data_IF_544843935793
#
_entry.id   IF_544843935793
#
_cell.length_a   1.000
_cell.length_b   1.000
_cell.length_c   1.000
_cell.angle_alpha   90.00
_cell.angle_beta   90.00
_cell.angle_gamma   90.00
#
_symmetry.space_group_name_H-M   'P 1'
#
loop_
_entity.id
_entity.type
_entity.pdbx_description
1 polymer ?
#
# COMPACT_ATOMS: atom_id res chain seq x y z
N UNK A 1 43.71 -11.65 -12.27
CA UNK A 1 42.44 -11.46 -11.75
C UNK A 1 41.55 -10.25 -11.42
N UNK A 2 41.34 -10.13 -12.45
CA UNK A 2 40.41 -8.57 -11.92
C UNK A 2 39.73 -8.70 -11.31
N UNK A 3 39.88 -7.87 -9.97
CA UNK A 3 38.90 -7.77 -8.49
C UNK A 3 38.14 -6.54 -9.66
N UNK A 4 36.57 -7.00 -8.77
CA UNK A 4 35.52 -6.27 -9.64
C UNK A 4 35.32 -5.43 -8.44
N UNK A 5 34.65 -3.95 -8.76
CA UNK A 5 34.40 -3.29 -7.80
C UNK A 5 33.68 -3.61 -6.90
N UNK A 6 33.58 -3.84 -5.32
CA UNK A 6 32.19 -4.18 -4.78
C UNK A 6 31.24 -3.35 -5.02
N UNK A 7 31.09 -2.27 -5.16
CA UNK A 7 30.17 -1.31 -5.40
C UNK A 7 29.03 -1.46 -6.56
N UNK A 8 30.24 -1.92 -7.35
CA UNK A 8 29.52 -3.17 -8.98
C UNK A 8 29.13 -4.34 -8.79
N UNK A 9 29.64 -4.91 -8.11
CA UNK A 9 29.25 -5.75 -7.28
C UNK A 9 28.45 -5.98 -6.46
N UNK A 10 27.86 -5.02 -5.71
CA UNK A 10 26.31 -5.12 -4.94
C UNK A 10 25.10 -4.21 -5.79
N UNK A 11 25.87 -3.20 -7.17
CA UNK A 11 24.57 -3.15 -8.01
C UNK A 11 24.03 -3.94 -8.47
N UNK A 12 25.13 -5.07 -9.00
CA UNK A 12 24.94 -5.97 -9.88
C UNK A 12 23.93 -6.68 -8.90
N UNK A 13 24.12 -7.05 -8.03
CA UNK A 13 23.50 -7.98 -6.87
C UNK A 13 21.77 -7.43 -6.90
N UNK A 14 21.61 -6.08 -6.64
CA UNK A 14 20.71 -5.35 -6.54
C UNK A 14 19.21 -5.35 -7.73
N UNK A 15 20.16 -5.37 -9.08
CA UNK A 15 19.29 -5.49 -9.93
C UNK A 15 18.91 -7.01 -10.77
N UNK A 16 19.12 -8.10 -9.74
CA UNK A 16 19.00 -9.61 -10.34
C UNK A 16 17.72 -9.46 -9.16
N UNK A 17 16.43 -10.05 -10.03
CA UNK A 17 14.95 -10.40 -9.59
C UNK A 17 14.86 -11.20 -8.55
N UNK A 18 16.01 -12.46 -8.66
CA UNK A 18 15.65 -13.24 -7.92
C UNK A 18 17.01 -12.82 -6.10
N UNK A 19 17.77 -11.78 -6.28
CA UNK A 19 18.50 -11.16 -4.76
C UNK A 19 17.29 -11.19 -3.86
N UNK A 20 17.67 -11.84 -2.98
CA UNK A 20 17.22 -10.77 -1.45
C UNK A 20 18.11 -10.83 -0.71
N UNK A 21 17.91 -9.43 -0.54
CA UNK A 21 18.71 -8.75 0.47
C UNK A 21 19.04 -9.53 1.94
N UNK A 22 20.20 -9.53 2.87
CA UNK A 22 19.98 -10.28 4.28
C UNK A 22 19.09 -9.39 5.04
N UNK A 23 19.37 -8.07 5.27
CA UNK A 23 18.16 -7.32 5.62
C UNK A 23 16.85 -7.49 5.48
N UNK A 24 16.38 -7.91 4.38
CA UNK A 24 15.22 -8.09 3.67
C UNK A 24 14.95 -9.55 4.15
N UNK A 25 15.53 -10.33 3.95
CA UNK A 25 15.21 -11.87 4.25
C UNK A 25 15.24 -11.88 6.11
N UNK A 26 15.45 -10.97 6.78
CA UNK A 26 15.46 -11.03 8.60
C UNK A 26 14.58 -9.51 8.62
N UNK A 27 14.06 -9.23 8.13
CA UNK A 27 12.80 -8.40 8.23
C UNK A 27 11.74 -8.85 7.89
N UNK A 28 11.48 -10.15 6.64
CA UNK A 28 10.54 -10.66 6.25
C UNK A 28 10.26 -11.80 7.53
N UNK A 29 11.14 -11.77 8.03
CA UNK A 29 10.33 -12.79 9.30
C UNK A 29 9.51 -11.95 10.72
N UNK A 30 10.17 -10.90 10.53
CA UNK A 30 9.28 -9.66 11.71
C UNK A 30 7.89 -9.33 10.79
N UNK A 31 8.22 -8.88 9.66
CA UNK A 31 6.86 -8.93 8.83
C UNK A 31 5.65 -9.80 8.84
N UNK A 32 6.04 -10.96 8.91
CA UNK A 32 5.04 -12.09 8.59
C UNK A 32 4.57 -12.12 10.17
N UNK A 33 5.46 -12.15 11.29
CA UNK A 33 5.19 -11.99 12.96
C UNK A 33 4.00 -10.78 12.81
N UNK A 34 4.26 -9.66 12.22
CA UNK A 34 3.33 -8.57 12.53
C UNK A 34 2.15 -9.19 11.77
N UNK A 35 2.31 -9.67 10.32
CA UNK A 35 0.83 -9.80 10.00
C UNK A 35 -0.07 -11.47 10.29
N UNK A 36 0.62 -11.99 10.65
CA UNK A 36 0.09 -12.92 11.12
C UNK A 36 -0.67 -12.28 12.35
N UNK A 37 -0.15 -11.47 13.37
CA UNK A 37 -0.61 -11.16 14.77
C UNK A 37 -2.02 -9.82 14.45
N UNK A 38 -1.79 -9.25 13.34
CA UNK A 38 -2.54 -7.64 13.39
C UNK A 38 -3.91 -8.03 11.75
N UNK A 39 -3.96 -8.87 11.11
CA UNK A 39 -3.78 -8.97 9.65
C UNK A 39 -5.36 -9.64 10.24
N UNK A 40 -6.75 -8.95 9.82
CA UNK A 40 -7.45 -9.71 9.65
C UNK A 40 -7.90 -11.30 9.49
N UNK A 41 -8.26 -12.41 10.31
CA UNK A 41 -8.90 -13.71 9.84
C UNK A 41 -10.25 -13.68 9.53
N UNK A 42 -9.87 -14.20 8.13
CA UNK A 42 -11.34 -14.56 7.75
C UNK A 42 -12.11 -15.64 8.33
N UNK A 43 -11.68 -16.32 9.32
CA UNK A 43 -12.22 -17.40 10.08
C UNK A 43 -13.49 -16.48 11.24
N UNK A 44 -13.17 -15.53 11.34
CA UNK A 44 -13.89 -14.47 12.44
C UNK A 44 -15.20 -14.22 11.67
N UNK A 45 -15.21 -14.09 10.26
CA UNK A 45 -16.38 -14.11 9.79
C UNK A 45 -17.20 -14.98 8.95
N UNK A 46 -17.03 -15.98 9.54
CA UNK A 46 -18.19 -17.35 9.21
C UNK A 46 -19.68 -16.89 9.70
N UNK A 47 -19.94 -16.13 10.87
CA UNK A 47 -21.06 -15.56 11.53
C UNK A 47 -21.92 -14.99 10.80
N UNK A 48 -21.48 -14.42 9.60
CA UNK A 48 -21.41 -13.21 8.41
C UNK A 48 -21.69 -13.96 6.95
N UNK A 49 -20.55 -14.62 6.49
CA UNK A 49 -20.63 -15.06 5.07
C UNK A 49 -20.95 -16.59 5.34
N UNK A 50 -21.42 -17.40 6.61
CA UNK A 50 -21.41 -18.81 6.74
C UNK A 50 -19.48 -19.51 6.09
N UNK A 51 -19.72 -20.95 6.96
CA UNK A 51 -18.72 -21.20 7.43
C UNK A 51 -17.95 -21.75 5.67
N UNK A 52 -18.74 -22.19 5.05
CA UNK A 52 -18.63 -22.53 3.94
C UNK A 52 -18.06 -21.69 2.52
N UNK A 53 -18.73 -20.30 2.82
CA UNK A 53 -17.94 -19.40 2.09
C UNK A 53 -16.53 -18.95 2.31
N UNK A 54 -16.43 -18.82 3.64
CA UNK A 54 -15.11 -18.39 4.26
C UNK A 54 -14.17 -19.50 3.86
N UNK A 55 -14.66 -21.06 3.86
CA UNK A 55 -13.28 -21.77 3.71
C UNK A 55 -13.17 -22.16 1.49
N UNK A 56 -14.13 -21.86 0.88
CA UNK A 56 -13.67 -21.23 -0.29
C UNK A 56 -12.96 -20.37 -0.48
N UNK A 57 -13.06 -18.70 0.00
CA UNK A 57 -12.03 -17.77 -0.08
C UNK A 57 -10.77 -18.35 0.40
N UNK A 58 -10.52 -19.21 1.81
CA UNK A 58 -9.38 -19.43 2.62
C UNK A 58 -8.48 -20.06 1.30
N UNK A 59 -9.42 -21.40 0.44
CA UNK A 59 -9.18 -22.22 -0.41
C UNK A 59 -8.54 -21.37 -1.76
N UNK A 60 -9.29 -20.52 -2.11
CA UNK A 60 -8.51 -19.80 -2.95
C UNK A 60 -7.32 -18.98 -2.75
N UNK A 61 -7.00 -18.59 -1.63
CA UNK A 61 -5.70 -17.81 -1.02
C UNK A 61 -4.95 -19.26 -1.55
N UNK A 62 -4.78 -20.15 -0.63
CA UNK A 62 -4.02 -21.78 -1.04
C UNK A 62 -3.53 -21.67 -2.18
N UNK A 63 -4.51 -21.74 -3.17
CA UNK A 63 -4.46 -22.17 -4.76
C UNK A 63 -3.80 -21.20 -5.21
N UNK A 64 -3.67 -19.80 -5.11
CA UNK A 64 -2.96 -18.84 -5.51
C UNK A 64 -1.61 -18.74 -5.31
N UNK A 65 -1.06 -18.75 -3.94
CA UNK A 65 -0.18 -18.68 -3.26
C UNK A 65 0.52 -20.21 -4.09
N UNK A 66 0.42 -21.40 -4.47
CA UNK A 66 0.47 -22.54 -5.00
C UNK A 66 1.42 -22.29 -6.32
N UNK A 67 0.73 -21.00 -7.09
CA UNK A 67 0.88 -20.56 -8.56
C UNK A 67 2.65 -19.39 -8.49
N UNK A 68 2.94 -18.80 -7.54
CA UNK A 68 3.77 -18.19 -6.91
C UNK A 68 5.06 -19.11 -7.41
N UNK A 69 6.05 -18.53 -8.46
CA UNK A 69 7.34 -18.50 -8.84
C UNK A 69 8.61 -18.05 -7.41
N UNK A 70 9.42 -18.77 -7.67
CA UNK A 70 10.78 -18.12 -6.87
C UNK A 70 10.68 -16.43 -6.81
N UNK A 71 10.73 -16.06 -8.23
CA UNK A 71 11.05 -14.64 -8.58
C UNK A 71 9.96 -13.95 -7.46
N UNK A 72 8.73 -14.55 -7.41
CA UNK A 72 7.54 -13.91 -6.87
C UNK A 72 7.68 -14.13 -6.04
N UNK A 73 8.01 -14.92 -5.23
CA UNK A 73 8.84 -15.60 -3.77
C UNK A 73 9.36 -14.10 -3.24
N UNK A 74 10.69 -13.69 -3.77
CA UNK A 74 11.55 -12.82 -3.60
C UNK A 74 10.89 -11.64 -3.38
N UNK A 75 10.16 -11.20 -4.60
CA UNK A 75 9.32 -10.20 -4.83
C UNK A 75 8.54 -9.75 -3.41
N UNK A 76 7.58 -10.92 -3.33
CA UNK A 76 6.89 -10.74 -2.24
C UNK A 76 7.07 -10.42 -0.78
N UNK A 77 8.52 -11.07 -0.53
CA UNK A 77 9.26 -10.92 0.43
C UNK A 77 9.74 -8.56 0.65
N UNK A 78 10.16 -8.50 -0.43
CA UNK A 78 10.27 -6.96 -0.20
C UNK A 78 9.05 -6.27 -0.17
N UNK A 79 7.68 -6.81 -0.77
CA UNK A 79 5.98 -5.72 -0.79
C UNK A 79 5.92 -6.39 1.43
N UNK A 80 6.05 -7.38 1.79
CA UNK A 80 5.49 -7.55 2.80
C UNK A 80 6.27 -6.64 3.69
N UNK A 81 7.72 -6.79 3.39
CA UNK A 81 8.74 -5.92 4.67
C UNK A 81 7.79 -3.92 4.22
N UNK A 82 8.26 -3.68 3.23
CA UNK A 82 7.83 -2.69 3.13
C UNK A 82 6.21 -1.98 3.63
N UNK A 83 5.04 -2.97 3.44
CA UNK A 83 3.87 -3.06 3.94
C UNK A 83 4.19 -3.21 5.52
N UNK A 84 4.90 -3.86 5.79
CA UNK A 84 4.78 -3.56 7.73
C UNK A 84 5.54 -2.57 8.24
N UNK A 85 6.21 -2.36 7.30
CA UNK A 85 6.64 -0.50 7.79
C UNK A 85 5.72 0.51 7.81
N UNK A 86 5.23 0.41 6.51
CA UNK A 86 3.95 1.40 6.47
C UNK A 86 2.99 1.17 7.37
N UNK A 87 2.63 0.02 7.62
CA UNK A 87 1.65 -0.20 8.89
C UNK A 87 2.08 0.58 9.96
N UNK A 88 3.33 0.20 10.36
CA UNK A 88 3.57 0.52 11.88
C UNK A 88 3.92 2.22 11.86
N UNK A 89 4.41 2.89 10.79
CA UNK A 89 4.97 4.09 10.97
C UNK A 89 3.94 5.03 10.18
N UNK A 90 2.34 4.50 10.10
CA UNK A 90 1.62 5.46 9.69
C UNK A 90 1.44 5.88 10.61
N UNK A 91 1.09 5.07 11.83
CA UNK A 91 0.90 5.41 13.03
C UNK A 91 1.65 6.25 13.86
N UNK A 92 3.07 4.98 14.33
CA UNK A 92 3.65 5.45 15.37
C UNK A 92 4.62 6.67 14.76
N UNK A 93 4.74 6.66 13.16
CA UNK A 93 5.58 8.01 13.02
C UNK A 93 4.96 8.85 12.98
N UNK A 94 3.35 8.93 12.21
CA UNK A 94 2.63 10.09 11.59
C UNK A 94 3.18 9.73 10.44
N UNK A 95 3.09 9.17 9.70
CA UNK A 95 3.52 9.21 8.22
C UNK A 95 2.49 10.30 7.30
N UNK A 96 1.12 9.35 8.37
CA UNK A 96 0.09 9.87 7.15
C UNK A 96 -0.97 11.33 8.03
N UNK A 97 -0.03 11.53 8.79
CA UNK A 97 -1.22 12.76 9.97
C UNK A 97 -2.04 11.62 11.49
N UNK A 98 -2.48 12.75 12.22
CA UNK A 98 -2.60 12.50 13.72
C UNK A 98 -3.51 12.02 13.54
N UNK A 99 -4.81 12.13 12.55
CA UNK A 99 -6.05 11.22 12.54
C UNK A 99 -6.13 10.31 11.58
N UNK A 100 -5.51 9.57 11.41
CA UNK A 100 -5.32 8.21 10.21
C UNK A 100 -4.94 7.12 11.21
N UNK A 101 -5.73 6.14 11.32
CA UNK A 101 -5.21 4.59 11.92
C UNK A 101 -5.26 3.62 10.49
N UNK A 102 -4.68 2.71 10.44
CA UNK A 102 -4.54 1.51 9.63
C UNK A 102 -4.91 0.27 10.21
N UNK A 103 -4.87 -0.78 9.15
CA UNK A 103 -5.86 -2.01 9.31
C UNK A 103 -4.93 -2.79 8.44
N UNK A 104 -4.77 -3.84 8.38
CA UNK A 104 -3.95 -4.63 7.90
C UNK A 104 -5.17 -5.64 7.48
N UNK A 105 -5.34 -5.33 5.91
CA UNK A 105 -6.38 -6.80 5.82
C UNK A 105 -6.17 -7.90 5.17
N UNK A 106 -7.10 -8.65 5.37
CA UNK A 106 -7.30 -10.40 5.28
C UNK A 106 -6.04 -10.92 3.78
N UNK A 107 -5.34 -11.94 4.06
CA UNK A 107 -4.74 -12.22 3.04
C UNK A 107 -5.39 -12.89 1.59
N UNK A 108 -6.83 -12.90 1.97
CA UNK A 108 -8.01 -12.95 0.41
C UNK A 108 -7.90 -11.58 0.30
N UNK A 109 -8.42 -10.22 0.57
CA UNK A 109 -8.41 -9.07 0.37
C UNK A 109 -6.54 -8.68 -0.30
N UNK A 110 -5.70 -8.77 -0.06
CA UNK A 110 -4.62 -8.97 -0.45
C UNK A 110 -4.81 -9.14 -2.22
N UNK A 111 -4.70 -10.32 -2.02
CA UNK A 111 -4.48 -11.14 -2.94
C UNK A 111 -5.28 -11.44 -4.34
N UNK A 112 -6.90 -11.19 -3.99
CA UNK A 112 -8.17 -11.45 -4.97
C UNK A 112 -8.71 -9.52 -5.01
N UNK A 113 -8.45 -8.59 -3.91
CA UNK A 113 -8.89 -7.42 -4.06
C UNK A 113 -7.90 -6.20 -4.17
N UNK A 114 -6.35 -6.93 -4.08
CA UNK A 114 -5.47 -6.31 -4.11
C UNK A 114 -5.46 -4.87 -3.27
N UNK A 115 -5.63 -5.53 -2.02
CA UNK A 115 -5.85 -4.29 -0.56
C UNK A 115 -4.70 -4.51 0.51
N UNK A 116 -3.74 -3.73 0.39
CA UNK A 116 -3.26 -4.63 1.46
C UNK A 116 -3.55 -3.67 3.13
N UNK A 117 -3.40 -2.27 2.84
CA UNK A 117 -3.46 -1.85 4.29
C UNK A 117 -4.58 -0.77 4.27
N UNK A 118 -5.75 -0.66 4.84
CA UNK A 118 -6.99 0.19 5.06
C UNK A 118 -6.28 1.67 5.90
N UNK A 119 -6.64 2.53 5.51
CA UNK A 119 -6.33 4.17 6.71
C UNK A 119 -7.16 3.98 6.75
N UNK A 120 -8.10 4.09 8.07
CA UNK A 120 -9.46 4.73 8.44
C UNK A 120 -8.90 6.64 8.86
N UNK A 121 -10.17 7.55 8.69
CA UNK A 121 -9.83 8.87 8.72
C UNK A 121 -10.83 9.16 10.05
N UNK A 122 -10.18 9.48 11.21
CA UNK A 122 -10.90 10.15 11.66
C UNK A 122 -11.72 11.82 11.73
N UNK A 123 -12.60 11.72 10.89
CA UNK A 123 -13.24 12.94 10.53
C UNK A 123 -14.56 12.59 10.80
N UNK A 124 -15.30 13.83 11.95
CA UNK A 124 -16.18 13.85 12.59
C UNK A 124 -17.29 14.25 11.53
N UNK A 125 -17.36 14.96 10.38
CA UNK A 125 -17.71 15.30 9.38
C UNK A 125 -18.93 14.23 8.44
N UNK A 126 -18.14 12.88 8.75
CA UNK A 126 -18.40 11.57 7.69
C UNK A 126 -19.23 10.85 8.70
N UNK A 127 -20.13 10.32 7.96
CA UNK A 127 -21.06 9.46 8.50
C UNK A 127 -20.61 8.29 8.71
N UNK A 128 -19.89 7.76 7.81
CA UNK A 128 -19.02 6.55 7.96
C UNK A 128 -17.57 6.95 8.11
N UNK A 129 -16.81 7.18 9.21
CA UNK A 129 -15.79 7.23 9.53
C UNK A 129 -14.73 6.10 8.57
N UNK A 130 -15.13 5.06 7.78
CA UNK A 130 -14.17 4.26 7.21
C UNK A 130 -13.99 4.54 5.56
N UNK A 131 -13.45 5.54 5.52
CA UNK A 131 -12.85 5.97 4.09
C UNK A 131 -11.52 6.03 4.28
N UNK A 132 -11.02 4.44 4.32
CA UNK A 132 -10.00 3.64 3.69
C UNK A 132 -9.73 4.16 2.35
N UNK A 133 -8.41 4.47 1.92
CA UNK A 133 -7.88 3.79 1.12
C UNK A 133 -7.01 2.75 1.02
N UNK A 134 -7.48 1.57 0.47
CA UNK A 134 -6.41 0.46 -0.16
C UNK A 134 -5.29 1.13 -0.17
N UNK A 135 -3.96 0.32 0.41
CA UNK A 135 -2.94 0.72 -0.22
C UNK A 135 -1.83 -0.36 -0.82
N UNK A 136 -1.75 -0.35 -2.18
CA UNK A 136 -1.23 -1.45 -2.98
C UNK A 136 0.75 -0.94 -2.87
N UNK A 137 1.30 -1.89 -2.10
CA UNK A 137 2.50 -1.60 -2.71
C UNK A 137 3.28 -1.94 -3.04
N UNK A 138 3.57 -1.79 -3.79
CA UNK A 138 4.59 -2.53 -5.28
C UNK A 138 6.30 -1.71 -5.21
N UNK A 139 6.88 -2.97 -5.74
CA UNK A 139 8.28 -2.09 -6.35
C UNK A 139 8.90 -2.96 -8.14
N UNK A 140 9.48 -2.37 -8.36
CA UNK A 140 9.50 -2.58 -10.02
C UNK A 140 8.42 -1.84 -10.67
N UNK A 141 9.16 -1.98 -12.37
CA UNK A 141 8.21 -0.93 -13.26
C UNK A 141 7.20 -1.53 -13.77
N UNK A 142 7.13 -2.79 -14.02
CA UNK A 142 6.28 -4.00 -14.90
C UNK A 142 4.95 -3.73 -14.64
N UNK A 143 4.61 -3.53 -13.31
CA UNK A 143 3.49 -3.76 -12.41
C UNK A 143 2.82 -2.47 -12.40
N UNK A 144 2.85 -1.63 -12.12
CA UNK A 144 2.33 0.09 -11.73
C UNK A 144 1.12 0.48 -12.94
N UNK A 145 2.02 0.35 -14.22
CA UNK A 145 0.70 0.22 -14.93
C UNK A 145 -0.46 -0.17 -14.80
N UNK A 146 -0.41 -1.43 -15.13
CA UNK A 146 -1.27 -2.20 -14.76
C UNK A 146 -2.31 -2.34 -13.60
N UNK A 147 -1.75 -1.89 -12.41
CA UNK A 147 -2.53 -1.59 -11.47
C UNK A 147 -3.10 -0.55 -11.27
N UNK A 148 -2.36 0.83 -12.22
CA UNK A 148 -3.24 2.08 -12.22
C UNK A 148 -4.23 2.06 -13.14
N UNK A 149 -3.96 1.32 -14.41
CA UNK A 149 -5.02 1.28 -15.50
C UNK A 149 -6.55 0.52 -14.30
N UNK A 150 -5.96 -0.53 -13.59
CA UNK A 150 -7.15 -1.29 -12.83
C UNK A 150 -7.98 -0.07 -12.21
N UNK A 151 -7.68 0.77 -11.13
CA UNK A 151 -8.09 1.41 -10.74
C UNK A 151 -8.57 2.55 -11.43
N UNK A 152 -8.46 2.95 -12.56
CA UNK A 152 -8.92 4.01 -13.64
C UNK A 152 -10.56 3.25 -13.89
N UNK A 153 -10.21 2.05 -14.65
CA UNK A 153 -11.07 1.20 -14.87
C UNK A 153 -12.58 0.39 -13.57
N UNK A 154 -11.66 0.81 -12.33
CA UNK A 154 -13.17 0.19 -11.47
C UNK A 154 -13.65 2.05 -11.84
N UNK A 155 -13.01 3.10 -11.88
CA UNK A 155 -13.92 4.41 -11.75
C UNK A 155 -15.02 4.32 -12.99
N UNK A 156 -14.65 3.84 -13.70
CA UNK A 156 -14.82 4.08 -15.55
C UNK A 156 -16.40 3.09 -15.15
N UNK A 157 -16.10 1.92 -14.40
CA UNK A 157 -17.47 1.70 -14.34
C UNK A 157 -18.01 1.82 -12.96
N UNK A 158 -17.96 2.66 -12.27
CA UNK A 158 -18.85 3.17 -11.00
C UNK A 158 -18.44 2.36 -10.01
N UNK A 159 -17.39 1.43 -10.00
CA UNK A 159 -17.27 0.62 -9.13
C UNK A 159 -15.78 0.86 -8.25
N UNK A 160 -15.29 1.15 -6.86
CA UNK A 160 -13.98 1.40 -6.37
C UNK A 160 -14.25 0.28 -6.01
N UNK A 161 -12.75 -0.07 -4.91
CA UNK A 161 -12.45 -1.62 -4.49
C UNK A 161 -13.39 -1.88 -3.51
N UNK A 162 -13.47 -3.03 -3.08
CA UNK A 162 -13.73 -3.77 -2.31
C UNK A 162 -12.73 -4.38 -0.74
N UNK A 163 -13.23 -4.23 0.14
CA UNK A 163 -12.72 -5.46 1.25
C UNK A 163 -13.81 -6.10 1.86
N UNK A 164 -13.48 -7.64 1.69
CA UNK A 164 -14.77 -8.13 1.94
C UNK A 164 -14.64 -8.95 3.36
N UNK A 165 -13.49 -9.02 4.29
CA UNK A 165 -13.46 -8.89 5.58
C UNK A 165 -13.04 -7.86 6.21
N UNK A 166 -13.97 -7.13 6.65
CA UNK A 166 -13.42 -5.97 7.43
C UNK A 166 -14.33 -5.65 8.83
N UNK A 167 -13.28 -5.21 9.83
CA UNK A 167 -13.41 -5.17 11.43
C UNK A 167 -12.76 -4.26 11.55
N UNK A 168 -13.03 -3.32 12.52
CA UNK A 168 -12.40 -2.17 13.13
C UNK A 168 -12.03 -2.71 14.68
N UNK A 169 -11.14 -3.09 15.33
CA UNK A 169 -10.69 -3.60 16.62
C UNK A 169 -11.14 -2.31 17.48
N UNK A 170 -11.16 -0.92 17.11
CA UNK A 170 -11.53 0.14 17.54
C UNK A 170 -12.99 0.40 17.80
N UNK A 171 -13.27 0.01 16.98
CA UNK A 171 -15.07 0.44 16.27
C UNK A 171 -15.52 -1.33 16.06
N UNK A 172 -16.33 -1.39 17.03
CA UNK A 172 -17.00 -2.72 17.25
C UNK A 172 -18.39 -2.78 16.17
N UNK A 173 -18.60 -1.50 15.68
CA UNK A 173 -20.15 -1.70 15.09
C UNK A 173 -20.33 -2.37 13.69
N UNK A 174 -19.43 -2.47 13.14
CA UNK A 174 -19.69 -3.08 11.58
C UNK A 174 -18.34 -4.35 11.64
N UNK A 175 -19.12 -5.30 10.92
CA UNK A 175 -18.28 -6.49 10.44
C UNK A 175 -19.00 -6.63 9.10
N UNK A 176 -18.46 -6.66 8.38
CA UNK A 176 -18.68 -6.77 6.88
C UNK A 176 -18.09 -6.33 5.81
N UNK A 177 -18.25 -6.08 4.69
CA UNK A 177 -17.92 -6.09 3.40
C UNK A 177 -17.92 -4.18 3.10
N UNK A 178 -16.81 -3.84 2.99
CA UNK A 178 -16.75 -2.48 2.95
C UNK A 178 -16.51 -2.15 0.96
N UNK A 179 -17.29 -0.89 0.31
CA UNK A 179 -17.51 -1.00 -0.83
C UNK A 179 -16.96 0.53 -1.54
N UNK A 180 -16.83 0.61 -2.47
CA UNK A 180 -16.63 1.90 -2.95
C UNK A 180 -15.33 2.30 -2.19
N UNK A 181 -14.39 1.87 -2.13
CA UNK A 181 -12.95 2.44 -1.07
C UNK A 181 -12.02 2.69 -2.70
N UNK A 182 -11.31 3.96 -2.18
CA UNK A 182 -10.51 4.44 -3.34
C UNK A 182 -9.44 3.75 -3.13
N UNK A 183 -8.65 3.17 -4.40
CA UNK A 183 -7.41 2.39 -4.21
C UNK A 183 -6.21 3.46 -4.46
N UNK A 184 -5.50 2.98 -3.71
CA UNK A 184 -3.92 4.12 -4.33
C UNK A 184 -3.21 2.65 -4.01
N UNK A 185 -1.80 3.11 -5.28
CA UNK A 185 -0.54 2.12 -5.39
C UNK A 185 0.12 3.00 -5.10
N UNK A 186 0.92 2.54 -3.69
CA UNK A 186 2.46 3.08 -3.11
C UNK A 186 3.83 2.31 -3.61
N UNK A 187 4.71 3.12 -4.57
CA UNK A 187 5.64 2.35 -4.55
C UNK A 187 6.96 3.25 -4.81
N UNK A 188 7.70 2.39 -4.32
CA UNK A 188 8.72 2.65 -4.30
C UNK A 188 10.20 1.94 -4.82
N UNK A 189 11.68 2.05 -5.00
CA UNK A 189 12.35 1.07 -5.39
C UNK A 189 12.88 -0.19 -4.16
N UNK A 190 13.79 -1.17 -4.46
CA UNK A 190 14.35 -1.68 -3.11
C UNK A 190 15.02 -1.11 -2.48
N UNK A 191 16.29 -0.51 -3.09
CA UNK A 191 17.27 0.17 -2.63
C UNK A 191 16.66 1.04 -1.13
N UNK A 192 15.42 1.69 -1.25
CA UNK A 192 15.13 2.29 -0.19
C UNK A 192 13.99 1.31 0.86
N UNK A 193 13.65 0.54 0.36
CA UNK A 193 12.93 -0.70 1.36
C UNK A 193 14.29 -1.46 1.74
N UNK A 194 15.65 -1.30 1.40
CA UNK A 194 16.43 -2.20 2.18
C UNK A 194 17.11 -1.18 3.45
N UNK A 195 17.19 -0.10 2.93
CA UNK A 195 17.66 1.22 3.94
C UNK A 195 16.37 1.17 4.95
N UNK A 196 15.45 1.35 4.53
CA UNK A 196 14.28 1.00 5.79
C UNK A 196 13.89 0.35 6.61
N UNK A 197 14.50 -1.07 6.19
CA UNK A 197 14.42 -2.68 6.61
C UNK A 197 15.49 -2.37 7.76
N UNK A 198 16.46 -2.13 7.04
CA UNK A 198 18.10 -1.89 8.35
C UNK A 198 17.18 -1.07 9.68
N UNK A 199 16.55 0.38 9.39
CA UNK A 199 16.43 1.11 10.47
C UNK A 199 15.49 0.58 10.97
N UNK A 200 14.35 -0.28 10.81
CA UNK A 200 13.46 -1.16 11.32
C UNK A 200 14.17 -1.76 12.20
N UNK A 201 14.97 -3.06 11.71
CA UNK A 201 15.28 -3.77 12.44
C UNK A 201 15.81 -3.45 13.75
N UNK A 202 16.54 -2.04 13.56
CA UNK A 202 17.92 -1.61 14.42
C UNK A 202 16.84 -0.92 15.22
N UNK A 203 15.09 -0.59 15.27
CA UNK A 203 14.19 0.40 16.06
C UNK A 203 14.78 1.83 15.91
N UNK A 204 15.32 2.40 15.44
CA UNK A 204 15.65 3.74 14.69
C UNK A 204 14.52 3.95 14.52
N UNK A 205 13.44 4.40 15.76
CA UNK A 205 12.21 5.46 15.41
C UNK A 205 11.96 6.25 14.78
N UNK A 206 12.45 7.39 15.25
CA UNK A 206 13.20 8.64 15.14
C UNK A 206 14.16 8.96 13.67
N UNK A 207 14.85 7.90 13.31
CA UNK A 207 15.33 7.88 11.81
C UNK A 207 13.89 7.54 10.44
N UNK A 208 13.13 6.82 11.17
CA UNK A 208 11.65 6.16 10.41
C UNK A 208 10.98 7.55 10.22
N UNK A 209 10.78 8.16 11.23
CA UNK A 209 9.70 9.33 11.87
C UNK A 209 10.16 10.55 10.86
N UNK A 210 11.36 10.60 10.93
CA UNK A 210 12.14 11.84 9.99
C UNK A 210 12.91 11.45 8.60
N UNK A 211 12.28 10.59 8.10
CA UNK A 211 12.83 9.61 6.70
C UNK A 211 11.84 10.40 6.02
N UNK A 212 12.56 11.23 4.55
CA UNK A 212 11.61 11.60 3.52
C UNK A 212 10.44 10.82 2.77
N UNK A 213 10.50 9.30 2.92
CA UNK A 213 9.76 8.47 2.20
C UNK A 213 8.28 9.03 2.90
N UNK A 214 8.09 9.58 3.52
CA UNK A 214 6.52 9.86 4.40
C UNK A 214 6.26 11.02 3.56
N UNK A 215 7.08 11.80 3.18
CA UNK A 215 6.84 12.75 1.67
C UNK A 215 6.37 12.55 0.77
N UNK A 216 7.50 11.28 -0.21
CA UNK A 216 6.79 10.76 -1.41
C UNK A 216 5.48 10.11 -0.94
N UNK A 217 5.37 9.10 -0.29
CA UNK A 217 4.05 8.24 0.07
C UNK A 217 3.22 9.14 0.22
N UNK A 218 3.31 10.27 0.25
CA UNK A 218 1.77 11.45 1.07
C UNK A 218 1.62 12.38 -0.78
N UNK A 219 2.94 12.19 -1.30
CA UNK A 219 2.90 12.83 -2.96
C UNK A 219 1.84 12.03 -3.81
N UNK A 220 2.48 10.66 -3.80
CA UNK A 220 1.87 9.47 -4.00
C UNK A 220 0.56 9.63 -4.29
N UNK A 221 -0.22 9.51 -3.11
CA UNK A 221 -1.23 9.66 -2.60
C UNK A 221 -2.42 10.61 -3.05
N UNK A 222 -1.54 11.91 -2.99
CA UNK A 222 -2.60 12.83 -2.75
C UNK A 222 -2.15 13.15 -4.90
N UNK A 223 -1.56 12.53 -5.81
CA UNK A 223 -0.98 13.09 -6.86
C UNK A 223 -1.99 11.79 -7.59
N UNK A 224 -2.42 11.03 -7.09
CA UNK A 224 -3.39 9.34 -7.52
C UNK A 224 -5.01 10.06 -7.00
N UNK A 225 -5.01 10.98 -6.11
CA UNK A 225 -6.64 10.92 -5.56
C UNK A 225 -7.36 12.46 -6.40
N UNK A 226 -6.35 13.39 -6.84
CA UNK A 226 -6.73 14.15 -7.63
C UNK A 226 -6.43 13.85 -9.52
N UNK A 227 -5.84 12.40 -9.67
CA UNK A 227 -5.89 12.27 -11.10
C UNK A 227 -6.93 11.41 -11.00
N UNK A 228 -7.83 10.66 -10.01
CA UNK A 228 -8.71 9.87 -9.96
C UNK A 228 -10.34 10.75 -9.98
N UNK A 229 -10.22 12.08 -9.13
CA UNK A 229 -11.10 12.74 -9.17
C UNK A 229 -11.35 13.69 -10.51
N UNK A 230 -10.23 13.72 -11.28
CA UNK A 230 -10.31 14.60 -12.68
C UNK A 230 -10.87 13.86 -13.30
N UNK A 231 -10.52 12.94 -13.70
CA UNK A 231 -11.00 11.32 -14.51
C UNK A 231 -12.49 11.49 -13.96
N UNK A 232 -12.69 11.10 -12.58
CA UNK A 232 -14.37 10.55 -12.38
C UNK A 232 -15.35 12.46 -13.01
N UNK A 233 -14.67 13.17 -12.09
CA UNK A 233 -15.26 14.27 -12.89
C UNK A 233 -15.64 14.43 -14.26
N UNK A 234 -14.47 14.55 -14.83
CA UNK A 234 -14.28 14.08 -16.83
C UNK A 234 -15.38 13.09 -17.18
N UNK A 235 -16.03 12.02 -16.62
CA UNK A 235 -17.04 11.26 -17.10
C UNK A 235 -18.36 11.43 -16.39
N UNK A 236 -18.36 12.53 -15.66
CA UNK A 236 -19.88 12.70 -14.91
C UNK A 236 -20.09 12.02 -13.32
N UNK A 237 -19.08 11.34 -12.93
CA UNK A 237 -19.36 10.21 -11.70
C UNK A 237 -19.38 11.17 -10.07
N UNK A 238 -20.25 12.17 -9.89
CA UNK A 238 -19.87 13.05 -9.27
C UNK A 238 -19.90 12.17 -7.52
N UNK A 239 -20.55 11.09 -7.64
CA UNK A 239 -20.67 10.41 -6.43
C UNK A 239 -18.90 9.61 -5.92
N UNK A 240 -18.84 9.63 -7.36
CA UNK A 240 -16.42 9.02 -6.63
C UNK A 240 -15.98 10.50 -6.51
N UNK A 241 -16.35 11.80 -7.12
CA UNK A 241 -15.91 13.04 -6.94
C UNK A 241 -16.12 13.37 -5.22
N UNK A 242 -16.92 13.19 -5.13
CA UNK A 242 -16.89 13.93 -3.71
C UNK A 242 -16.43 12.72 -2.71
N UNK A 243 -16.14 11.39 -2.65
CA UNK A 243 -15.29 10.65 -2.21
C UNK A 243 -14.09 10.87 -2.28
N UNK A 244 -13.50 11.03 -3.48
CA UNK A 244 -11.87 11.57 -3.62
C UNK A 244 -11.54 12.89 -3.38
N UNK A 245 -12.58 14.03 -3.02
CA UNK A 245 -12.42 15.63 -2.54
C UNK A 245 -12.55 15.23 -0.97
N UNK A 246 -12.97 14.75 -0.45
CA UNK A 246 -13.50 14.24 0.92
C UNK A 246 -11.85 13.04 2.10
N UNK A 247 -11.35 12.64 0.69
CA UNK A 247 -10.01 12.11 1.02
C UNK A 247 -9.21 13.12 0.97
N UNK A 248 -8.63 13.65 -0.04
CA UNK A 248 -7.92 14.74 -0.23
C UNK A 248 -8.09 16.20 0.65
N UNK A 249 -9.27 16.34 1.35
CA UNK A 249 -9.46 17.40 2.06
C UNK A 249 -8.86 16.85 3.67
N UNK A 250 -8.27 15.63 3.67
CA UNK A 250 -7.62 15.27 4.89
C UNK A 250 -6.15 14.83 5.09
N UNK A 251 -5.79 14.70 3.62
CA UNK A 251 -3.99 14.73 3.06
C UNK A 251 -3.39 15.87 2.77
N UNK A 252 -4.09 16.97 2.49
CA UNK A 252 -3.65 17.92 1.85
C UNK A 252 -2.99 18.91 2.92
N UNK A 253 -3.61 18.92 4.45
CA UNK A 253 -2.60 19.84 5.39
C UNK A 253 -1.80 18.90 6.10
N UNK A 254 -1.94 17.75 5.76
CA UNK A 254 -0.32 16.77 6.36
C UNK A 254 0.45 16.91 5.05
N UNK A 255 0.42 17.43 4.30
CA UNK A 255 1.24 17.05 3.04
C UNK A 255 2.20 18.42 2.88
N UNK A 256 1.52 19.48 3.03
CA UNK A 256 1.75 21.03 3.40
C UNK A 256 2.33 21.39 4.60
N UNK A 257 2.41 20.28 5.93
CA UNK A 257 3.24 20.67 6.95
C UNK A 257 4.37 19.71 6.99
N UNK A 258 4.61 18.58 6.09
CA UNK A 258 5.90 17.88 5.83
C UNK A 258 6.18 18.14 4.29
N UNK A 259 5.77 19.28 3.51
CA UNK A 259 6.29 19.86 2.38
C UNK A 259 8.22 20.24 2.33
N UNK A 260 8.68 20.66 3.80
CA UNK A 260 10.13 20.66 3.62
C UNK A 260 10.93 19.74 3.85
N UNK A 261 10.50 18.54 3.38
CA UNK A 261 11.97 17.30 3.78
C UNK A 261 12.17 17.19 2.46
N UNK A 262 13.43 17.12 2.61
CA UNK A 262 14.59 16.82 1.57
C UNK A 262 14.39 15.03 1.04
N UNK A 263 13.65 15.48 -0.71
CA UNK A 263 13.26 13.95 -1.14
C UNK A 263 14.55 13.80 -2.26
N UNK A 264 15.45 14.48 -2.08
CA UNK A 264 16.41 14.44 -3.63
C UNK A 264 16.81 12.60 -3.73
N UNK A 265 17.01 12.10 -3.08
CA UNK A 265 17.12 10.78 -3.10
C UNK A 265 16.10 9.94 -3.74
N UNK A 266 14.95 10.54 -3.88
CA UNK A 266 13.42 10.06 -4.57
C UNK A 266 13.52 10.47 -5.61
N UNK A 267 13.93 11.55 -6.50
CA UNK A 267 13.91 12.51 -7.49
C UNK A 267 13.83 11.17 -8.54
N UNK A 268 14.85 10.94 -8.94
CA UNK A 268 15.03 9.74 -10.05
C UNK A 268 14.54 8.54 -9.89
N UNK A 269 13.99 7.85 -8.72
CA UNK A 269 13.33 6.30 -8.41
C UNK A 269 12.45 6.60 -9.66
N UNK A 270 12.94 5.01 -10.04
CA UNK A 270 11.91 4.63 -11.07
C UNK A 270 10.47 4.13 -10.94
N UNK A 271 10.45 3.30 -9.87
CA UNK A 271 9.45 2.96 -9.62
C UNK A 271 8.46 4.56 -9.73
N UNK A 272 8.69 5.73 -9.21
CA UNK A 272 7.75 7.10 -8.73
C UNK A 272 7.63 7.16 -9.89
N UNK A 273 8.79 7.53 -10.96
CA UNK A 273 8.86 7.96 -11.95
C UNK A 273 7.68 6.99 -13.24
N UNK A 274 7.50 5.84 -12.84
CA UNK A 274 6.40 5.14 -13.98
C UNK A 274 5.10 4.79 -13.11
N UNK A 275 4.63 5.03 -11.79
CA UNK A 275 3.89 6.08 -11.27
C UNK A 275 2.95 6.78 -11.81
N UNK A 276 3.85 8.25 -11.98
CA UNK A 276 3.61 9.27 -12.65
C UNK A 276 3.23 9.05 -14.15
N UNK A 277 4.32 8.39 -14.81
CA UNK A 277 3.83 8.32 -15.71
C UNK A 277 3.01 7.63 -16.45
N UNK A 278 2.65 6.72 -16.04
CA UNK A 278 1.19 5.53 -15.77
C UNK A 278 0.28 6.54 -15.49
N UNK A 279 -0.18 7.57 -14.80
CA UNK A 279 -1.20 8.35 -14.44
C UNK A 279 -1.03 9.86 -15.49
N UNK A 280 0.35 9.95 -16.12
CA UNK A 280 -0.37 10.96 -16.86
C UNK A 280 -0.42 10.82 -18.31
N UNK A 281 -0.17 9.29 -18.58
CA UNK A 281 -0.93 8.60 -19.89
C UNK A 281 -2.50 8.21 -19.90
N UNK A 282 -2.97 9.30 -18.85
CA UNK A 282 -4.57 8.44 -18.88
C UNK A 282 -5.28 10.05 -18.71
N UNK A 283 -4.38 10.69 -18.64
CA UNK A 283 -5.05 12.56 -19.20
C UNK A 283 -5.27 12.91 -20.18
N UNK A 284 -4.59 12.18 -20.89
CA UNK A 284 -4.80 12.17 -22.50
C UNK A 284 -6.13 11.32 -23.25
#
# INVERSE_FOLDING_TARGET
MKFENPEFAAQRSLNNPEYLHPLIAEAAIKAREIKKEEAIDPVLFEGVYGSDAVARDIEYVRSMKAKFGSEDEVHKKYADVFEAIFYENAEMSNWLGENTHTVLTSEFDDIKNGMDVLVRLNDALRSFPYVGMGIDVTFGRNSVEKKIARVFGEIEKGQLGTVRYFMDPDYAQFKGELSSMPHIIVGVERRHVIELAGQWLRGEKRKLGENPIQLVVLQQIMTQLKSFRDHAEGIGRQDLVDIYNADISVFAPVLRDKRNMDISDYEDDPVIKELYRALEARKK
#
